data_IF_742925989730
#
_entry.id   IF_742925989730
#
_cell.length_a   1.000
_cell.length_b   1.000
_cell.length_c   1.000
_cell.angle_alpha   90.00
_cell.angle_beta   90.00
_cell.angle_gamma   90.00
#
_symmetry.space_group_name_H-M   'P 1'
#
loop_
_entity.id
_entity.type
_entity.pdbx_description
1 polymer ?
#
# COMPACT_ATOMS: atom_id res chain seq x y z
N UNK A 1 0.92 -11.78 0.33
CA UNK A 1 1.02 -10.11 0.33
C UNK A 1 2.05 -9.68 0.96
N UNK A 2 2.96 -8.63 -0.04
CA UNK A 2 4.15 -7.87 0.84
C UNK A 2 3.58 -5.88 1.10
N UNK A 3 3.96 -5.67 2.05
CA UNK A 3 4.04 -4.34 2.88
C UNK A 3 5.51 -3.98 1.93
N UNK A 4 6.05 -2.71 1.39
CA UNK A 4 6.60 -1.64 1.47
C UNK A 4 6.76 -0.32 2.10
N UNK A 5 7.47 -0.02 2.82
CA UNK A 5 7.44 1.65 3.54
C UNK A 5 9.05 1.55 3.52
N UNK A 6 8.82 3.27 3.26
CA UNK A 6 9.87 4.11 2.85
C UNK A 6 10.17 4.89 3.90
N UNK A 7 10.12 4.16 5.42
CA UNK A 7 11.14 4.33 6.37
C UNK A 7 12.24 3.53 6.61
N UNK A 8 13.37 3.38 7.32
CA UNK A 8 14.28 3.30 7.21
C UNK A 8 14.65 1.62 8.12
N UNK A 9 15.29 0.92 7.84
CA UNK A 9 15.64 -0.32 7.90
C UNK A 9 15.18 -0.84 9.46
N UNK A 10 16.43 -0.16 10.38
CA UNK A 10 16.03 -0.07 11.58
C UNK A 10 14.98 0.47 12.47
N UNK A 11 14.01 1.61 11.67
CA UNK A 11 12.84 1.43 12.27
C UNK A 11 11.66 0.64 11.75
N UNK A 12 11.44 0.26 10.61
CA UNK A 12 10.83 -0.78 9.85
C UNK A 12 11.53 -2.14 10.80
N UNK A 13 12.17 -2.81 11.19
CA UNK A 13 12.78 -3.92 11.98
C UNK A 13 12.16 -3.70 13.46
N UNK A 14 12.11 -2.60 14.15
CA UNK A 14 11.67 -2.49 15.07
C UNK A 14 9.84 -2.58 15.48
N UNK A 15 9.23 -1.73 14.07
CA UNK A 15 8.02 -1.90 14.47
C UNK A 15 7.43 -3.16 14.06
N UNK A 16 7.81 -3.70 13.31
CA UNK A 16 7.54 -5.23 12.64
C UNK A 16 8.01 -6.63 14.40
N UNK A 17 8.55 -5.88 15.07
CA UNK A 17 9.25 -6.90 15.92
C UNK A 17 8.06 -6.25 17.39
N UNK A 18 7.37 -5.73 17.23
CA UNK A 18 6.41 -4.82 18.22
C UNK A 18 5.16 -5.15 17.51
N UNK A 19 4.95 -5.17 16.61
CA UNK A 19 3.26 -5.62 15.30
C UNK A 19 4.01 -6.68 14.48
N UNK A 20 3.89 -7.85 14.72
CA UNK A 20 4.09 -8.76 14.13
C UNK A 20 2.82 -8.88 13.11
N UNK A 21 3.38 -9.35 11.95
CA UNK A 21 2.51 -9.38 10.38
C UNK A 21 2.39 -10.69 10.00
N UNK A 22 0.97 -11.16 9.50
CA UNK A 22 1.35 -12.54 8.28
C UNK A 22 1.77 -12.81 7.41
N UNK A 23 2.60 -11.27 6.97
CA UNK A 23 3.13 -11.01 5.43
C UNK A 23 4.62 -9.93 6.33
N UNK A 24 5.51 -10.34 5.38
CA UNK A 24 6.86 -9.36 4.77
C UNK A 24 6.42 -7.99 4.71
N UNK A 25 7.04 -6.99 5.29
CA UNK A 25 7.59 -5.96 5.45
C UNK A 25 8.75 -5.41 5.22
N UNK A 26 8.96 -5.07 3.70
CA UNK A 26 10.60 -4.22 3.78
C UNK A 26 10.57 -3.24 3.39
N UNK A 27 12.04 -2.24 3.71
CA UNK A 27 11.97 -1.08 4.10
C UNK A 27 12.88 -0.74 2.75
N UNK A 28 12.11 0.34 1.71
CA UNK A 28 12.40 0.98 0.79
C UNK A 28 12.72 2.95 1.22
N UNK A 29 13.73 2.78 1.90
CA UNK A 29 14.38 4.15 1.99
C UNK A 29 14.63 5.20 1.00
N UNK A 30 15.28 4.19 0.19
CA UNK A 30 15.45 5.13 -1.39
C UNK A 30 13.69 5.15 -2.23
N UNK A 31 12.65 5.16 -2.16
CA UNK A 31 11.56 5.05 -2.69
C UNK A 31 11.99 4.57 -3.90
N UNK A 32 12.41 3.41 -4.14
CA UNK A 32 13.26 2.36 -5.55
C UNK A 32 11.24 2.24 -5.76
N UNK A 33 11.01 1.28 -5.10
CA UNK A 33 9.08 0.93 -5.32
C UNK A 33 8.47 1.68 -5.43
N UNK A 34 8.14 3.27 -4.62
CA UNK A 34 7.50 3.70 -5.06
C UNK A 34 7.54 4.90 -6.11
N UNK A 35 8.81 4.98 -6.64
CA UNK A 35 9.19 5.77 -8.29
C UNK A 35 8.54 4.47 -9.08
N UNK A 36 8.82 3.10 -9.17
CA UNK A 36 8.37 1.92 -10.06
C UNK A 36 7.14 2.30 -9.72
N UNK A 37 6.33 2.10 -8.92
CA UNK A 37 4.64 2.33 -9.13
C UNK A 37 4.41 3.87 -9.34
N UNK A 38 4.87 4.51 -9.39
CA UNK A 38 4.68 5.95 -9.73
C UNK A 38 3.86 6.77 -8.42
N UNK A 39 3.56 6.30 -7.56
CA UNK A 39 3.34 6.72 -6.07
C UNK A 39 3.69 8.46 -5.84
N UNK A 40 2.65 8.91 -6.07
CA UNK A 40 3.07 10.53 -6.13
C UNK A 40 3.32 10.85 -4.61
N UNK A 41 3.72 12.32 -4.62
CA UNK A 41 3.64 13.36 -3.79
C UNK A 41 2.47 14.26 -3.29
N UNK A 42 2.13 14.31 -2.17
CA UNK A 42 1.18 15.75 -1.94
C UNK A 42 1.75 16.72 -1.23
N UNK A 43 1.05 17.23 -1.70
CA UNK A 43 1.69 19.19 -1.17
C UNK A 43 1.58 19.51 0.23
N UNK A 44 2.00 20.26 0.91
CA UNK A 44 1.21 20.83 2.30
C UNK A 44 0.04 21.56 1.75
N UNK A 45 0.04 22.40 0.86
CA UNK A 45 -1.10 23.05 0.36
C UNK A 45 -2.40 22.07 0.31
N UNK A 46 -2.25 20.72 -0.72
CA UNK A 46 -3.33 20.00 -0.59
C UNK A 46 -3.90 19.32 0.76
N UNK A 47 -2.57 18.68 1.41
CA UNK A 47 -3.34 18.50 2.87
C UNK A 47 -3.51 19.46 3.85
N UNK A 48 -3.89 20.66 3.57
CA UNK A 48 -4.46 21.86 4.19
C UNK A 48 -6.11 22.09 3.34
N UNK A 49 -6.24 21.60 2.57
CA UNK A 49 -7.55 22.02 2.01
C UNK A 49 -8.56 20.83 2.90
N UNK A 50 -9.50 21.97 2.94
CA UNK A 50 -10.54 22.02 3.67
C UNK A 50 -11.28 20.11 4.14
N UNK A 51 -11.19 19.14 3.36
CA UNK A 51 -11.87 18.23 2.95
C UNK A 51 -10.47 16.93 3.78
N UNK A 52 -9.10 16.93 3.56
CA UNK A 52 -8.51 16.18 4.50
C UNK A 52 -8.17 16.57 5.82
N UNK A 53 -8.34 17.97 6.21
CA UNK A 53 -8.09 18.83 7.61
C UNK A 53 -9.53 18.00 8.35
N UNK A 54 -10.96 18.31 7.67
CA UNK A 54 -11.94 17.95 7.97
C UNK A 54 -11.97 15.77 8.36
N UNK A 55 -11.41 15.08 7.85
CA UNK A 55 -11.14 13.72 7.86
C UNK A 55 -10.58 13.61 9.25
N UNK A 56 -9.22 14.62 8.90
CA UNK A 56 -7.85 14.60 10.08
C UNK A 56 -8.86 14.42 11.50
N UNK A 57 -9.03 15.75 11.57
CA UNK A 57 -10.03 16.24 13.23
C UNK A 57 -10.99 15.16 12.82
N UNK A 58 -11.52 14.63 12.26
CA UNK A 58 -12.62 13.54 12.72
C UNK A 58 -11.82 12.14 13.47
N UNK A 59 -11.03 11.73 12.75
CA UNK A 59 -9.97 10.93 12.97
C UNK A 59 -9.11 10.83 14.58
N UNK A 60 -8.86 11.84 14.71
CA UNK A 60 -8.52 12.68 16.18
C UNK A 60 -9.31 12.64 16.72
N UNK A 61 -10.54 13.23 17.06
CA UNK A 61 -11.93 12.70 17.87
C UNK A 61 -12.34 11.59 17.88
N UNK A 62 -12.19 10.40 16.93
CA UNK A 62 -12.74 9.13 16.91
C UNK A 62 -11.80 8.38 18.35
N UNK A 63 -10.30 8.51 17.61
CA UNK A 63 -9.16 7.91 18.17
C UNK A 63 -7.85 8.74 18.79
N UNK A 64 -8.39 9.81 19.44
CA UNK A 64 -7.83 10.68 20.07
C UNK A 64 -6.11 10.98 20.08
N UNK A 65 -5.27 11.72 19.86
CA UNK A 65 -4.20 12.69 18.99
C UNK A 65 -3.21 10.86 19.11
N UNK A 66 -2.48 11.04 18.10
CA UNK A 66 -1.64 9.91 17.68
C UNK A 66 -0.43 10.27 18.67
N UNK A 67 -0.77 9.25 19.83
CA UNK A 67 0.61 9.44 20.86
C UNK A 67 1.89 9.56 20.39
N UNK A 68 2.68 9.31 19.65
CA UNK A 68 4.00 9.72 18.93
C UNK A 68 4.35 9.67 17.74
N UNK A 69 4.37 11.03 17.00
CA UNK A 69 5.05 11.36 15.55
C UNK A 69 5.77 10.76 16.11
N UNK A 70 6.32 10.07 14.51
CA UNK A 70 7.58 9.54 14.52
C UNK A 70 9.02 10.53 14.01
N UNK A 71 9.23 11.07 14.48
CA UNK A 71 10.04 12.53 13.98
C UNK A 71 11.65 11.96 13.06
N UNK A 72 10.83 12.15 11.63
CA UNK A 72 11.49 12.41 10.35
C UNK A 72 10.61 10.98 9.56
N UNK A 73 9.59 11.27 9.66
CA UNK A 73 8.84 10.44 8.64
C UNK A 73 8.32 11.63 7.26
N UNK A 74 8.12 11.22 6.13
CA UNK A 74 7.81 12.09 4.86
C UNK A 74 6.16 12.18 5.14
N UNK A 75 5.43 12.75 5.72
CA UNK A 75 3.91 13.04 5.98
C UNK A 75 3.38 13.12 4.20
N UNK A 76 3.93 13.83 3.69
CA UNK A 76 3.67 14.24 2.18
C UNK A 76 3.79 12.79 1.35
N UNK A 77 4.80 11.83 1.21
CA UNK A 77 4.48 10.60 0.98
C UNK A 77 3.39 9.85 0.78
N UNK A 78 2.55 9.76 -0.48
CA UNK A 78 1.67 9.07 -0.60
C UNK A 78 1.53 7.46 -1.17
N UNK A 79 0.70 6.64 -0.51
CA UNK A 79 0.58 5.16 -0.31
C UNK A 79 0.16 4.50 -1.64
N UNK A 80 -0.13 3.29 -2.53
CA UNK A 80 -0.59 3.11 -2.60
C UNK A 80 -0.96 1.52 -2.40
N UNK A 81 -1.67 0.93 -3.35
CA UNK A 81 -2.48 -0.53 -3.45
C UNK A 81 -2.16 -1.62 -4.56
N UNK A 82 -1.68 -2.42 -4.78
CA UNK A 82 -0.94 -3.03 -6.07
C UNK A 82 -1.77 -4.60 -5.86
N UNK A 83 -2.29 -5.24 -7.43
CA UNK A 83 -2.32 -6.30 -7.21
C UNK A 83 -1.20 -6.99 -8.12
N UNK A 84 -0.75 -7.47 -8.57
CA UNK A 84 -0.17 -8.26 -9.32
C UNK A 84 -0.15 -9.52 -10.15
N UNK A 85 0.12 -10.23 -11.14
CA UNK A 85 -0.44 -11.86 -11.77
C UNK A 85 1.04 -12.67 -11.44
N UNK A 86 0.40 -13.70 -11.69
CA UNK A 86 1.86 -14.62 -11.89
C UNK A 86 2.35 -14.26 -12.72
N UNK A 87 2.54 -13.40 -13.78
CA UNK A 87 3.53 -12.79 -14.16
C UNK A 87 4.52 -11.82 -13.98
N UNK A 88 4.19 -11.06 -13.14
CA UNK A 88 3.99 -9.70 -12.42
C UNK A 88 4.06 -8.72 -13.26
N UNK A 89 2.58 -8.91 -13.41
CA UNK A 89 1.50 -7.79 -14.17
C UNK A 89 0.54 -7.18 -13.39
N UNK A 90 0.68 -5.97 -13.12
CA UNK A 90 -0.22 -4.99 -12.19
C UNK A 90 -1.69 -5.54 -13.01
N UNK A 91 -2.40 -6.01 -12.26
CA UNK A 91 -4.10 -6.01 -12.92
C UNK A 91 -4.29 -5.60 -11.94
N UNK A 92 -4.20 -4.83 -11.10
CA UNK A 92 -4.96 -3.59 -9.95
C UNK A 92 -3.97 -2.67 -9.75
N UNK A 93 -4.63 -1.58 -9.91
CA UNK A 93 -3.20 -0.45 -8.83
C UNK A 93 -4.11 0.60 -8.22
N UNK A 94 -4.37 1.11 -7.14
CA UNK A 94 -4.94 1.74 -6.78
C UNK A 94 -3.53 2.88 -5.74
N UNK A 95 -3.52 4.12 -6.27
CA UNK A 95 -2.73 5.31 -5.87
C UNK A 95 -3.58 6.10 -4.91
N UNK A 96 -2.89 6.20 -3.75
CA UNK A 96 -4.33 7.29 -2.55
C UNK A 96 -3.66 8.39 -2.95
N UNK A 97 -5.03 9.52 -3.44
CA UNK A 97 -5.35 10.84 -3.40
C UNK A 97 -4.85 11.85 -2.21
N UNK A 98 -4.58 11.32 -1.20
CA UNK A 98 -4.15 11.90 0.45
C UNK A 98 -3.77 10.75 1.22
N UNK A 99 -3.13 11.30 2.37
CA UNK A 99 -2.57 10.21 3.12
C UNK A 99 -3.80 9.58 3.76
N UNK A 100 -5.30 9.68 3.51
CA UNK A 100 -6.19 8.76 4.56
C UNK A 100 -7.24 8.07 3.84
N UNK A 101 -6.66 8.49 2.58
CA UNK A 101 -7.54 7.63 1.06
C UNK A 101 -6.81 6.02 1.21
N UNK A 102 -7.54 5.08 0.81
CA UNK A 102 -7.73 3.58 1.29
C UNK A 102 -8.59 3.14 -0.20
N UNK A 103 -8.15 1.92 -0.75
CA UNK A 103 -9.11 1.61 -1.86
C UNK A 103 -10.41 0.90 -0.36
N UNK A 104 -11.17 0.42 -1.42
CA UNK A 104 -12.28 -1.00 -0.54
C UNK A 104 -11.74 -2.19 -0.22
N UNK A 105 -11.22 -2.42 0.93
CA UNK A 105 -11.05 -3.92 0.87
C UNK A 105 -11.62 -5.00 0.09
N UNK A 106 -13.01 -4.84 0.03
CA UNK A 106 -13.74 -5.89 -0.93
C UNK A 106 -12.89 -5.59 -2.68
N UNK A 107 -12.76 -4.42 -3.02
CA UNK A 107 -11.98 -4.36 -4.18
C UNK A 107 -10.72 -5.06 -4.20
N UNK A 108 -9.77 -5.00 -3.56
CA UNK A 108 -8.46 -6.00 -3.10
C UNK A 108 -8.78 -6.81 -2.89
N UNK A 109 -9.60 -7.65 -2.75
CA UNK A 109 -10.36 -8.65 -2.46
C UNK A 109 -10.82 -9.07 -3.85
N UNK A 110 -11.43 -8.97 -4.67
CA UNK A 110 -12.14 -8.95 -5.73
C UNK A 110 -10.77 -9.58 -6.42
N UNK A 111 -10.03 -7.96 -6.96
CA UNK A 111 -9.04 -8.01 -7.33
C UNK A 111 -7.94 -9.47 -7.55
N UNK A 112 -7.40 -9.69 -6.38
CA UNK A 112 -6.70 -11.08 -5.92
C UNK A 112 -7.63 -12.66 -6.21
N UNK A 113 -8.50 -12.61 -6.02
CA UNK A 113 -9.26 -13.43 -6.62
C UNK A 113 -9.27 -13.16 -8.30
N UNK A 114 -9.86 -12.49 -8.73
CA UNK A 114 -9.21 -12.22 -10.29
C UNK A 114 -8.09 -13.08 -10.78
N UNK A 115 -7.20 -12.16 -10.04
CA UNK A 115 -5.85 -13.13 -10.58
C UNK A 115 -5.08 -13.92 -10.51
N UNK A 116 -5.77 -14.45 -9.18
CA UNK A 116 -5.48 -16.10 -9.27
C UNK A 116 -6.45 -17.03 -10.13
N UNK A 117 -7.58 -16.78 -10.04
CA UNK A 117 -8.31 -17.59 -10.88
C UNK A 117 -7.58 -17.52 -12.34
N UNK A 118 -7.29 -16.28 -12.88
CA UNK A 118 -6.35 -16.35 -14.08
C UNK A 118 -5.40 -16.91 -14.25
N UNK A 119 -4.44 -17.15 -13.40
CA UNK A 119 -3.69 -18.29 -13.40
C UNK A 119 -3.81 -19.67 -13.48
N UNK A 120 -4.74 -19.87 -12.97
CA UNK A 120 -5.11 -21.70 -12.64
C UNK A 120 -5.99 -21.96 -14.15
N UNK A 121 -6.52 -20.91 -14.94
CA UNK A 121 -6.97 -20.78 -16.00
C UNK A 121 -6.08 -21.46 -17.05
N UNK A 122 -4.98 -20.67 -17.41
CA UNK A 122 -3.84 -20.83 -17.79
C UNK A 122 -2.93 -21.69 -17.93
N UNK A 123 -2.49 -22.39 -16.58
CA UNK A 123 -2.05 -23.51 -15.92
C UNK A 123 -2.45 -24.80 -16.21
N UNK A 124 -3.83 -24.65 -16.74
CA UNK A 124 -4.66 -25.99 -17.12
C UNK A 124 -5.05 -25.93 -18.37
N UNK A 125 -4.57 -25.19 -19.35
CA UNK A 125 -4.20 -24.84 -20.98
C UNK A 125 -3.06 -25.33 -21.22
N UNK A 126 -2.15 -25.09 -20.69
CA UNK A 126 -0.44 -25.65 -20.79
C UNK A 126 -0.35 -26.96 -20.82
N UNK A 127 -1.26 -27.55 -19.77
CA UNK A 127 -0.98 -28.86 -19.51
C UNK A 127 -1.72 -29.73 -20.41
N UNK A 128 -2.88 -29.10 -20.97
CA UNK A 128 -3.53 -29.98 -22.21
C UNK A 128 -2.76 -29.76 -23.73
N UNK A 129 -1.48 -29.40 -23.75
CA UNK A 129 -0.48 -29.01 -24.83
C UNK A 129 0.37 -30.11 -25.14
N UNK A 130 0.80 -31.06 -24.75
CA UNK A 130 1.15 -31.73 -24.82
C UNK A 130 1.19 -33.07 -25.99
N UNK A 131 1.69 -33.19 -26.99
CA UNK A 131 1.29 -34.51 -28.24
C UNK A 131 1.23 -35.36 -27.80
#
# INVERSE_FOLDING_TARGET
MLAVSFSRPDKVAAYVARYPFPFPVVADPDRVAYRAFELGRTTWRDMMRGRVLGRYLQLIWQKGLPRKRHAGEDLLQLGGDFVLDGRRRVVYAYRSADPTDRPDPADLVQAVKAAVGTAGQEAANHGSRSP
#
